data_IF_744379794155
#
_entry.id   IF_744379794155
#
_cell.length_a   1.000
_cell.length_b   1.000
_cell.length_c   1.000
_cell.angle_alpha   90.00
_cell.angle_beta   90.00
_cell.angle_gamma   90.00
#
_symmetry.space_group_name_H-M   'P 1'
#
loop_
_entity.id
_entity.type
_entity.pdbx_description
1 polymer ?
#
# COMPACT_ATOMS: atom_id res chain seq x y z
N UNK A 1 -0.01 4.42 -12.06
CA UNK A 1 1.18 3.80 -11.93
C UNK A 1 1.09 2.37 -12.95
N UNK A 2 2.16 1.77 -13.01
CA UNK A 2 1.73 0.65 -13.96
C UNK A 2 3.28 -0.40 -13.51
N UNK A 3 2.74 -1.78 -13.53
CA UNK A 3 4.31 -2.36 -13.36
C UNK A 3 3.23 -4.06 -13.89
N UNK A 4 4.41 -4.42 -14.89
CA UNK A 4 3.95 -5.11 -15.73
C UNK A 4 2.80 -5.16 -16.46
N UNK A 5 1.77 -5.83 -16.32
CA UNK A 5 0.45 -5.64 -16.69
C UNK A 5 -0.81 -5.30 -15.80
N UNK A 6 -0.02 -5.29 -14.49
CA UNK A 6 -0.75 -4.05 -13.22
C UNK A 6 -1.12 -3.13 -13.33
N UNK A 7 -1.83 -2.17 -13.25
CA UNK A 7 -2.54 -0.81 -13.23
C UNK A 7 -3.25 0.17 -12.33
N UNK A 8 -2.81 0.75 -11.63
CA UNK A 8 -3.06 1.53 -10.55
C UNK A 8 -3.55 2.99 -10.68
N UNK A 9 -4.48 3.55 -10.46
CA UNK A 9 -4.73 5.12 -10.46
C UNK A 9 -5.23 5.54 -9.00
N UNK A 10 -3.81 6.06 -9.08
CA UNK A 10 -4.11 7.01 -7.12
C UNK A 10 -4.47 8.37 -7.05
N UNK A 11 -5.60 8.81 -6.25
CA UNK A 11 -5.98 10.42 -6.45
C UNK A 11 -6.38 11.10 -4.88
N UNK A 12 -5.72 12.19 -5.09
CA UNK A 12 -5.72 12.46 -3.56
C UNK A 12 -6.69 13.83 -3.76
N UNK A 13 -7.03 14.13 -2.71
CA UNK A 13 -7.91 15.76 -2.06
C UNK A 13 -7.66 15.58 -0.95
N UNK A 14 -7.72 17.06 -0.41
CA UNK A 14 -7.83 18.21 1.00
C UNK A 14 -9.21 18.92 0.94
N UNK A 15 -9.69 19.07 2.12
CA UNK A 15 -10.65 20.00 2.50
C UNK A 15 -9.92 21.36 2.43
N UNK A 16 -9.98 22.61 2.34
CA UNK A 16 -9.35 23.39 2.14
C UNK A 16 -9.09 24.35 3.60
N UNK A 17 -9.93 23.76 4.69
CA UNK A 17 -9.85 24.08 5.94
C UNK A 17 -10.06 23.10 7.07
N UNK A 18 -9.63 23.38 8.34
CA UNK A 18 -9.92 22.03 9.20
C UNK A 18 -11.07 22.60 9.99
N UNK A 19 -12.10 21.27 10.36
CA UNK A 19 -12.97 21.39 11.20
C UNK A 19 -12.26 22.15 12.62
N UNK A 20 -13.44 23.49 12.88
CA UNK A 20 -12.95 23.78 14.23
C UNK A 20 -13.00 22.79 15.57
N UNK A 21 -11.99 22.63 16.01
CA UNK A 21 -12.03 21.72 17.46
C UNK A 21 -11.11 20.43 16.90
N UNK A 22 -10.89 19.98 15.65
CA UNK A 22 -10.49 18.62 15.23
C UNK A 22 -9.05 19.10 15.86
N UNK A 23 -8.43 17.87 16.63
CA UNK A 23 -7.09 18.01 17.14
C UNK A 23 -6.34 16.56 16.68
N UNK A 24 -6.60 15.66 15.81
CA UNK A 24 -6.28 15.03 15.00
C UNK A 24 -6.07 15.26 13.56
N UNK A 25 -5.38 14.53 12.79
CA UNK A 25 -5.34 14.24 11.03
C UNK A 25 -6.21 13.76 10.83
N UNK A 26 -7.64 13.75 10.11
CA UNK A 26 -8.05 12.86 9.23
C UNK A 26 -8.14 12.54 8.22
N UNK A 27 -7.24 11.48 8.15
CA UNK A 27 -6.96 11.00 6.49
C UNK A 27 -7.78 9.73 6.56
N UNK A 28 -8.30 9.45 5.29
CA UNK A 28 -9.08 8.31 5.06
C UNK A 28 -8.80 7.87 3.59
N UNK A 29 -8.05 7.07 3.94
CA UNK A 29 -7.41 5.78 2.76
C UNK A 29 -9.06 4.47 2.26
N UNK A 30 -9.03 4.91 0.56
CA UNK A 30 -9.56 3.75 0.12
C UNK A 30 -8.95 3.02 -1.01
N UNK A 31 -8.92 1.69 -1.03
CA UNK A 31 -8.28 0.88 -1.97
C UNK A 31 -9.67 -0.42 -2.49
N UNK A 32 -9.69 -0.24 -3.74
CA UNK A 32 -10.55 -0.85 -4.16
C UNK A 32 -10.00 -1.75 -5.91
N UNK A 33 -10.54 -3.07 -5.88
CA UNK A 33 -10.23 -3.72 -6.92
C UNK A 33 -11.94 -4.08 -7.57
N UNK A 34 -11.76 -3.44 -8.68
CA UNK A 34 -12.94 -3.84 -9.43
C UNK A 34 -12.83 -5.33 -10.62
N UNK A 35 -13.78 -6.11 -10.62
CA UNK A 35 -13.81 -7.04 -11.28
C UNK A 35 -13.51 -7.02 -12.48
N UNK A 36 -13.74 -5.83 -13.57
CA UNK A 36 -13.23 -4.69 -14.53
C UNK A 36 -11.53 -5.02 -14.80
N UNK A 37 -11.19 -5.15 -13.40
CA UNK A 37 -9.61 -4.47 -13.34
C UNK A 37 -9.46 -5.87 -13.58
N UNK A 38 -9.76 -7.08 -13.29
CA UNK A 38 -9.47 -8.56 -14.30
C UNK A 38 -10.51 -8.50 -15.69
N UNK A 39 -11.08 -8.22 -16.26
CA UNK A 39 -11.89 -8.29 -17.24
C UNK A 39 -13.34 -9.21 -17.32
N UNK A 40 -13.92 -8.81 -15.84
CA UNK A 40 -14.78 -9.66 -15.02
C UNK A 40 -15.84 -9.09 -15.22
N UNK A 41 -17.17 -9.44 -14.62
CA UNK A 41 -18.51 -8.91 -14.17
C UNK A 41 -18.43 -9.42 -12.90
N UNK A 42 -19.05 -8.58 -12.04
CA UNK A 42 -19.32 -8.53 -10.63
C UNK A 42 -20.51 -9.94 -10.92
N UNK A 43 -20.65 -10.59 -10.53
CA UNK A 43 -21.05 -12.31 -9.66
C UNK A 43 -22.18 -11.69 -9.06
N UNK A 44 -22.62 -13.00 -8.89
CA UNK A 44 -23.90 -12.99 -7.65
C UNK A 44 -25.41 -12.52 -7.96
N UNK A 45 -26.25 -12.75 -7.18
CA UNK A 45 -27.72 -11.80 -7.51
C UNK A 45 -27.90 -10.47 -7.69
N UNK A 46 -26.88 -9.57 -7.24
CA UNK A 46 -27.17 -8.18 -7.69
C UNK A 46 -26.51 -7.69 -8.60
N UNK A 47 -25.64 -8.49 -9.30
CA UNK A 47 -24.48 -7.87 -10.32
C UNK A 47 -23.93 -6.61 -10.12
N UNK A 48 -23.32 -6.51 -8.59
CA UNK A 48 -22.59 -5.55 -7.86
C UNK A 48 -21.24 -5.49 -7.63
N UNK A 49 -20.66 -4.44 -7.73
CA UNK A 49 -19.50 -4.64 -6.69
C UNK A 49 -19.79 -4.71 -5.35
N UNK A 50 -19.09 -5.68 -4.31
CA UNK A 50 -19.82 -5.83 -3.21
C UNK A 50 -18.88 -4.89 -2.16
N UNK A 51 -19.08 -5.00 -0.72
CA UNK A 51 -18.20 -4.75 0.01
C UNK A 51 -17.13 -4.64 -0.30
N UNK A 52 -16.26 -3.77 0.77
CA UNK A 52 -14.70 -4.19 0.39
C UNK A 52 -14.16 -5.44 1.27
N UNK A 53 -13.75 -6.26 0.24
CA UNK A 53 -13.14 -7.47 0.99
C UNK A 53 -12.01 -7.18 2.03
N UNK A 54 -11.87 -8.37 2.77
CA UNK A 54 -10.96 -8.06 4.08
C UNK A 54 -9.44 -7.92 3.77
N UNK A 55 -8.94 -8.09 2.36
CA UNK A 55 -7.69 -8.25 1.62
C UNK A 55 -7.38 -6.62 0.96
N UNK A 56 -8.71 -5.92 0.85
CA UNK A 56 -8.88 -4.42 0.13
C UNK A 56 -8.88 -3.40 1.83
N UNK A 57 -9.20 -3.88 2.86
CA UNK A 57 -9.38 -3.52 4.05
C UNK A 57 -7.86 -3.44 4.48
N UNK A 58 -7.35 -3.65 4.54
CA UNK A 58 -5.71 -4.46 4.88
C UNK A 58 -5.05 -3.94 4.46
N UNK A 59 -5.42 -3.46 3.14
CA UNK A 59 -4.41 -2.86 1.87
C UNK A 59 -4.77 -1.53 2.60
N UNK A 60 -5.74 -1.07 2.58
CA UNK A 60 -6.25 0.03 3.02
C UNK A 60 -5.75 0.68 4.60
N UNK A 61 -5.44 -0.04 5.26
CA UNK A 61 -4.68 0.30 6.50
C UNK A 61 -3.12 0.16 6.59
N UNK A 62 -2.65 -0.32 6.05
CA UNK A 62 -1.12 -0.82 5.41
C UNK A 62 -0.54 0.68 4.65
N UNK A 63 -1.76 0.98 3.55
CA UNK A 63 -0.82 2.88 2.83
C UNK A 63 -1.07 3.94 3.92
N UNK A 64 -2.43 3.54 5.22
CA UNK A 64 -2.95 4.35 5.87
C UNK A 64 -1.46 5.04 7.08
N UNK A 65 -1.17 3.48 7.37
CA UNK A 65 -0.19 3.76 8.56
C UNK A 65 0.85 4.35 7.69
N UNK A 66 1.78 3.71 6.43
CA UNK A 66 2.89 4.41 6.15
C UNK A 66 2.82 5.32 5.49
N UNK A 67 1.84 6.52 5.29
CA UNK A 67 1.33 7.90 5.14
C UNK A 67 1.27 8.80 6.13
N UNK A 68 0.67 8.34 6.91
CA UNK A 68 0.29 9.03 8.13
C UNK A 68 1.30 9.73 8.86
N UNK A 69 2.16 8.91 9.56
CA UNK A 69 3.52 10.02 10.00
C UNK A 69 4.17 11.02 8.94
N UNK A 70 3.68 11.16 8.05
CA UNK A 70 4.17 12.23 6.55
C UNK A 70 3.94 13.18 7.12
N UNK A 71 2.52 13.76 7.47
CA UNK A 71 1.65 14.79 7.36
C UNK A 71 2.33 15.34 8.75
N UNK A 72 2.24 17.09 8.73
CA UNK A 72 2.94 17.64 9.80
C UNK A 72 1.78 18.02 10.99
N UNK A 73 2.65 17.73 12.02
CA UNK A 73 1.55 17.59 13.65
C UNK A 73 0.68 18.67 13.65
N UNK A 74 0.45 20.00 12.92
CA UNK A 74 -0.13 21.14 12.82
C UNK A 74 -1.41 20.73 11.66
N UNK A 75 -1.39 19.73 11.18
CA UNK A 75 -1.89 19.64 9.75
C UNK A 75 -3.29 18.92 10.28
N UNK A 76 -4.71 19.87 9.92
CA UNK A 76 -5.93 19.07 10.31
C UNK A 76 -7.17 19.13 9.48
N UNK A 77 -6.54 19.52 8.42
CA UNK A 77 -7.74 18.99 7.03
C UNK A 77 -7.93 17.89 6.50
N UNK A 78 -9.05 17.57 6.66
CA UNK A 78 -9.42 16.34 6.22
C UNK A 78 -8.76 16.34 4.90
N UNK A 79 -7.95 14.74 4.66
CA UNK A 79 -7.56 14.30 3.48
C UNK A 79 -7.89 13.01 3.22
N UNK A 80 -8.19 12.71 1.46
CA UNK A 80 -8.84 11.43 1.37
C UNK A 80 -7.96 11.03 0.08
N UNK A 81 -7.38 9.75 0.07
CA UNK A 81 -6.50 8.89 -0.86
C UNK A 81 -7.42 8.03 -1.55
N UNK A 82 -7.78 7.90 -2.44
CA UNK A 82 -8.16 6.99 -3.04
C UNK A 82 -7.01 6.26 -4.38
N UNK A 83 -7.02 4.96 -4.41
CA UNK A 83 -6.55 4.06 -5.14
C UNK A 83 -7.36 2.74 -5.53
N UNK A 84 -7.57 2.93 -6.91
CA UNK A 84 -8.24 2.08 -7.78
C UNK A 84 -7.36 1.14 -8.78
N UNK A 85 -7.27 -0.36 -8.12
CA UNK A 85 -6.81 -1.23 -9.19
C UNK A 85 -7.56 -1.30 -10.83
N UNK A 86 -6.94 -0.44 -11.79
CA UNK A 86 -7.51 -0.43 -13.30
C UNK A 86 -7.14 -2.10 -14.23
N UNK A 87 -6.19 -2.74 -13.66
CA UNK A 87 -5.41 -3.86 -14.57
C UNK A 87 -4.79 -4.81 -13.52
N UNK A 88 -5.23 -6.04 -13.43
CA UNK A 88 -4.01 -6.92 -12.95
C UNK A 88 -4.09 -8.46 -13.67
N UNK A 89 -3.17 -9.16 -14.27
CA UNK A 89 -2.94 -10.32 -14.56
C UNK A 89 -3.12 -11.41 -13.85
N UNK A 90 -3.19 -11.36 -12.42
CA UNK A 90 -3.05 -12.11 -11.14
C UNK A 90 -1.58 -12.66 -11.05
N UNK A 91 -0.65 -11.88 -11.68
CA UNK A 91 0.94 -12.06 -11.08
C UNK A 91 1.72 -11.70 -10.43
N UNK A 92 1.49 -10.13 -10.43
CA UNK A 92 1.96 -8.82 -9.64
C UNK A 92 1.11 -8.89 -8.36
N UNK A 93 1.16 -8.32 -7.46
CA UNK A 93 0.07 -8.37 -5.82
C UNK A 93 0.60 -6.55 -6.63
N UNK A 94 -0.76 -5.95 -6.35
CA UNK A 94 -0.46 -4.74 -6.21
C UNK A 94 -0.78 -4.06 -4.76
N UNK A 95 -1.00 -4.44 -3.92
CA UNK A 95 -0.65 -3.73 -2.30
C UNK A 95 0.28 -3.01 -2.36
N UNK A 96 1.48 -3.53 -2.36
CA UNK A 96 2.69 -2.51 -2.07
C UNK A 96 2.51 -1.49 -3.50
N UNK A 97 2.04 -1.79 -4.44
CA UNK A 97 1.91 -0.51 -5.31
C UNK A 97 1.06 0.56 -5.04
N UNK A 98 -0.21 -0.17 -4.39
CA UNK A 98 -1.02 0.56 -3.75
C UNK A 98 -0.48 2.08 -2.72
N UNK A 99 0.46 1.56 -1.98
CA UNK A 99 0.88 2.62 -1.05
C UNK A 99 2.32 3.88 -1.87
N UNK A 100 2.50 2.89 -2.73
CA UNK A 100 3.83 4.01 -3.61
C UNK A 100 2.82 4.93 -4.65
N UNK A 101 1.69 4.43 -4.95
CA UNK A 101 0.64 5.01 -6.24
C UNK A 101 -0.14 5.98 -5.35
N UNK A 102 -0.21 5.61 -4.40
CA UNK A 102 -0.68 7.04 -3.11
C UNK A 102 0.13 8.18 -2.79
N UNK A 103 1.54 7.47 -2.18
CA UNK A 103 3.18 8.25 -2.03
C UNK A 103 2.73 9.21 -2.94
N UNK A 104 3.05 8.90 -4.51
CA UNK A 104 3.30 9.52 -5.39
C UNK A 104 2.56 10.59 -6.05
N UNK A 105 0.94 10.19 -5.85
CA UNK A 105 -0.08 11.36 -5.64
C UNK A 105 -0.13 12.43 -4.90
N UNK A 106 0.18 12.27 -3.69
CA UNK A 106 0.49 13.14 -2.64
C UNK A 106 1.69 14.19 -2.89
N UNK A 107 2.64 13.45 -3.36
CA UNK A 107 3.65 14.30 -3.59
C UNK A 107 4.10 15.15 -4.47
N UNK A 108 2.92 15.06 -5.38
CA UNK A 108 2.57 16.29 -6.90
C UNK A 108 1.43 17.05 -6.51
N UNK A 109 1.11 16.44 -5.43
CA UNK A 109 -0.29 17.64 -4.81
C UNK A 109 0.06 18.96 -4.47
N UNK A 110 -0.66 20.04 -3.65
CA UNK A 110 -0.41 20.48 -2.87
C UNK A 110 -0.37 20.73 -1.39
N UNK A 111 -0.62 19.54 -1.00
CA UNK A 111 -1.12 18.84 0.31
C UNK A 111 0.22 18.90 0.77
N UNK A 112 0.47 19.46 2.42
CA UNK A 112 1.81 19.67 3.01
C UNK A 112 1.73 17.69 3.40
N UNK A 113 2.89 17.54 2.98
CA UNK A 113 3.29 15.75 3.03
C UNK A 113 5.05 15.83 2.77
N UNK A 114 5.57 15.10 4.05
CA UNK A 114 7.46 15.06 3.93
C UNK A 114 7.40 13.74 3.52
N UNK A 115 6.94 13.34 2.24
CA UNK A 115 7.49 11.99 1.43
C UNK A 115 8.12 12.48 0.45
N UNK A 116 8.57 11.63 -0.73
CA UNK A 116 7.60 10.75 -0.68
C UNK A 116 8.13 9.60 0.01
N UNK A 117 7.36 8.19 0.01
CA UNK A 117 7.58 6.85 0.56
C UNK A 117 7.50 5.81 -0.53
N UNK A 118 8.33 4.62 -0.51
CA UNK A 118 8.09 3.37 -1.00
C UNK A 118 7.54 2.62 -0.29
N UNK A 119 6.92 1.60 -0.37
CA UNK A 119 6.13 0.51 -0.18
C UNK A 119 6.45 -0.79 -1.01
N UNK A 120 7.05 -1.37 -0.39
CA UNK A 120 7.46 -3.12 -0.90
C UNK A 120 7.28 -3.71 0.21
N UNK A 121 6.76 -4.93 -0.85
CA UNK A 121 6.71 -6.48 -0.97
C UNK A 121 8.45 -7.25 -0.75
N UNK A 122 8.59 -8.04 1.01
CA UNK A 122 9.73 -8.52 0.56
C UNK A 122 9.14 -10.26 1.23
N UNK A 123 9.28 -11.25 0.35
CA UNK A 123 9.29 -12.58 0.77
C UNK A 123 10.33 -13.02 0.78
N UNK A 124 10.76 -14.28 1.63
CA UNK A 124 11.83 -15.06 1.25
C UNK A 124 11.16 -16.43 1.18
N UNK A 125 11.89 -17.14 0.05
CA UNK A 125 11.88 -18.20 -0.55
C UNK A 125 13.27 -18.99 -0.58
N UNK A 126 13.05 -20.33 -0.47
CA UNK A 126 14.08 -21.07 -0.13
C UNK A 126 15.86 -20.38 0.09
N UNK A 127 15.43 -19.55 1.22
CA UNK A 127 16.79 -18.75 1.63
C UNK A 127 16.73 -17.45 1.01
N UNK A 128 16.16 -16.93 -0.23
CA UNK A 128 16.93 -16.02 -0.99
C UNK A 128 15.32 -14.67 -0.89
N UNK A 129 15.93 -13.25 -0.82
CA UNK A 129 15.45 -12.32 -0.64
C UNK A 129 14.83 -12.06 -1.93
N UNK A 130 13.09 -11.81 -1.86
CA UNK A 130 12.44 -11.57 -3.37
C UNK A 130 11.64 -10.32 -3.03
N UNK A 131 12.31 -9.25 -4.10
CA UNK A 131 11.05 -7.73 -3.57
C UNK A 131 9.87 -7.95 -4.38
N UNK A 132 9.05 -7.69 -4.26
CA UNK A 132 7.72 -7.82 -5.06
C UNK A 132 7.86 -9.39 -5.22
N UNK A 133 7.39 -10.55 -4.69
CA UNK A 133 7.24 -11.36 -5.14
C UNK A 133 6.34 -12.19 -5.97
N UNK A 134 6.02 -12.58 -7.05
CA UNK A 134 4.61 -12.93 -7.71
C UNK A 134 3.80 -13.73 -6.92
N UNK A 135 2.57 -13.89 -6.84
CA UNK A 135 1.44 -15.46 -6.08
C UNK A 135 2.36 -16.53 -5.72
N UNK A 136 2.31 -16.72 -6.87
CA UNK A 136 3.25 -18.14 -7.08
C UNK A 136 4.29 -18.33 -6.22
N UNK A 137 5.32 -17.14 -6.21
CA UNK A 137 6.49 -17.20 -5.05
C UNK A 137 6.57 -16.98 -3.54
N UNK A 138 5.10 -16.19 -3.58
CA UNK A 138 4.36 -15.93 -2.12
C UNK A 138 3.97 -17.60 -1.35
N UNK A 139 3.42 -18.52 -2.16
CA UNK A 139 3.01 -19.58 -1.83
C UNK A 139 4.25 -20.68 -1.00
N UNK A 140 5.13 -20.28 -1.80
CA UNK A 140 6.76 -20.98 -1.24
C UNK A 140 7.21 -20.22 0.00
N UNK A 141 7.28 -18.59 0.13
CA UNK A 141 7.97 -18.23 1.16
C UNK A 141 7.65 -18.94 3.05
N UNK A 142 8.84 -18.52 3.68
CA UNK A 142 8.76 -18.77 4.58
C UNK A 142 8.42 -17.28 6.26
N UNK A 143 8.80 -16.04 5.02
CA UNK A 143 8.57 -14.84 5.41
C UNK A 143 8.10 -14.11 4.43
N UNK A 144 7.33 -13.34 4.85
CA UNK A 144 6.17 -12.38 3.73
C UNK A 144 6.41 -10.81 4.61
N UNK A 145 7.12 -9.77 4.38
CA UNK A 145 6.68 -8.50 4.67
C UNK A 145 6.67 -7.23 3.99
N UNK A 146 5.57 -6.60 4.38
CA UNK A 146 5.69 -5.32 3.58
C UNK A 146 6.29 -4.07 4.47
N UNK A 147 7.32 -3.31 3.83
CA UNK A 147 7.46 -2.20 4.31
C UNK A 147 7.76 -1.02 3.59
N UNK A 148 7.18 0.19 4.20
CA UNK A 148 7.18 2.04 3.87
C UNK A 148 8.29 2.18 4.37
N UNK A 149 9.10 2.60 3.22
CA UNK A 149 10.03 3.38 3.93
C UNK A 149 10.31 4.84 2.99
N UNK A 150 10.94 5.99 3.55
CA UNK A 150 11.48 6.92 3.16
C UNK A 150 12.84 6.85 2.68
N UNK A 151 13.72 7.75 2.27
CA UNK A 151 15.13 7.36 2.02
C UNK A 151 15.74 7.29 2.78
N UNK A 152 15.84 7.97 4.19
CA UNK A 152 16.21 8.08 5.43
C UNK A 152 15.70 6.57 6.45
N UNK A 153 14.42 6.34 6.54
CA UNK A 153 13.54 6.03 7.34
C UNK A 153 12.74 4.87 7.23
N UNK A 154 12.91 3.79 8.06
CA UNK A 154 11.55 2.79 7.83
C UNK A 154 10.67 3.46 9.00
N UNK A 155 9.24 3.38 7.73
CA UNK A 155 8.16 4.46 8.87
C UNK A 155 7.49 2.87 9.08
N UNK A 156 7.12 1.98 8.21
CA UNK A 156 5.98 0.48 8.36
C UNK A 156 6.80 -0.51 7.99
N UNK A 157 6.56 -1.18 9.02
CA UNK A 157 6.58 -3.34 8.92
C UNK A 157 5.74 -3.38 9.06
N UNK A 158 5.12 -4.58 8.48
CA UNK A 158 3.63 -5.44 8.65
C UNK A 158 4.56 -7.17 8.11
N UNK A 159 3.99 -7.77 8.79
CA UNK A 159 3.96 -9.29 7.96
C UNK A 159 3.79 -10.50 8.89
N UNK A 160 3.94 -11.70 8.11
CA UNK A 160 4.11 -12.62 9.04
C UNK A 160 5.61 -13.73 8.28
N UNK A 161 5.61 -14.51 9.18
CA UNK A 161 6.95 -15.78 9.09
C UNK A 161 7.02 -16.97 9.97
N UNK A 162 7.20 -17.65 9.16
CA UNK A 162 7.67 -19.16 10.06
C UNK A 162 8.89 -19.34 10.71
N UNK A 163 9.06 -18.94 11.89
CA UNK A 163 10.41 -18.99 13.08
C UNK A 163 11.44 -18.63 12.20
N UNK A 164 11.25 -17.65 11.40
CA UNK A 164 12.86 -16.81 10.96
C UNK A 164 13.57 -16.36 12.09
N UNK A 165 14.89 -16.48 11.90
CA UNK A 165 15.48 -15.92 12.88
C UNK A 165 15.78 -13.93 12.97
N UNK A 166 15.74 -13.39 14.41
CA UNK A 166 16.29 -11.94 14.13
C UNK A 166 17.11 -11.36 13.02
N UNK A 167 17.93 -12.54 12.32
CA UNK A 167 19.15 -11.33 11.70
C UNK A 167 18.46 -11.73 10.30
N UNK A 168 17.38 -12.66 10.14
CA UNK A 168 17.20 -13.00 8.53
C UNK A 168 16.00 -11.76 8.37
N UNK A 169 15.46 -11.46 9.26
CA UNK A 169 14.35 -10.08 9.54
C UNK A 169 15.26 -8.88 9.21
N UNK A 170 15.98 -8.60 9.89
CA UNK A 170 16.95 -7.50 9.76
C UNK A 170 17.63 -7.36 7.61
N UNK A 171 18.06 -8.71 7.72
CA UNK A 171 18.98 -8.27 6.16
C UNK A 171 17.58 -8.45 5.13
N UNK A 172 16.13 -8.93 5.30
CA UNK A 172 15.07 -8.63 4.55
C UNK A 172 14.89 -6.76 4.93
N UNK A 173 14.64 -6.87 5.86
CA UNK A 173 14.39 -5.15 6.15
C UNK A 173 15.09 -4.14 5.31
N UNK A 174 16.62 -4.58 5.36
CA UNK A 174 17.94 -3.79 4.30
C UNK A 174 17.51 -4.15 3.24
N UNK A 175 17.01 -5.11 2.32
CA UNK A 175 16.47 -4.82 1.07
C UNK A 175 15.62 -4.57 0.79
N UNK A 176 14.66 -4.40 1.75
CA UNK A 176 13.38 -3.30 1.49
C UNK A 176 13.71 -2.74 1.49
N UNK A 177 14.98 -1.64 2.15
CA UNK A 177 15.22 -0.35 2.53
C UNK A 177 15.64 0.31 1.15
N UNK A 178 16.94 -0.80 0.63
CA UNK A 178 17.62 -0.66 -0.51
C UNK A 178 16.64 -0.53 -2.26
N UNK A 179 15.60 -1.37 -1.98
CA UNK A 179 14.91 -1.40 -3.00
C UNK A 179 13.88 -0.14 -3.93
#
# INVERSE_FOLDING_TARGET
LTMGNTMLLATVCAAKDAVPGTDFMPLQVEYREKFAAAGRFPGGFTKREGKASDYEILTCRLVDRALRPLFPSNYHAEVYVNVILYSADGVDMPDALAGFAASAALAVSDIPFEGPISEVRVARVNGEYVVNPTFTQLEQADMDIMVGATEENIMMVEGEMKEVTEQDLLNALKVAHEA
#
